data_IF_744364031583
#
_entry.id   IF_744364031583
#
_cell.length_a   1.000
_cell.length_b   1.000
_cell.length_c   1.000
_cell.angle_alpha   90.00
_cell.angle_beta   90.00
_cell.angle_gamma   90.00
#
_symmetry.space_group_name_H-M   'P 1'
#
loop_
_entity.id
_entity.type
_entity.pdbx_description
1 polymer ?
#
# COMPACT_ATOMS: atom_id res chain seq x y z
N UNK A 1 5.53 17.31 1.46
CA UNK A 1 5.01 18.05 2.55
C UNK A 1 3.71 17.19 2.31
N UNK A 2 2.96 16.22 2.66
CA UNK A 2 1.79 15.24 2.09
C UNK A 2 0.85 16.11 3.12
N UNK A 3 -0.70 16.33 2.20
CA UNK A 3 -1.15 16.99 3.41
C UNK A 3 -2.87 15.72 2.94
N UNK A 4 -3.07 15.56 3.98
CA UNK A 4 -4.59 14.49 3.71
C UNK A 4 -5.87 15.77 4.60
N UNK A 5 -7.05 15.59 3.50
CA UNK A 5 -8.38 16.37 3.81
C UNK A 5 -8.96 15.16 4.28
N UNK A 6 -10.05 15.40 5.29
CA UNK A 6 -10.72 14.74 5.67
C UNK A 6 -12.13 15.57 5.16
N UNK A 7 -13.16 14.88 4.43
CA UNK A 7 -14.34 15.46 3.74
C UNK A 7 -15.42 15.01 4.74
N UNK A 8 -16.04 15.38 5.73
CA UNK A 8 -16.91 15.19 6.49
C UNK A 8 -18.79 15.66 5.51
N UNK A 9 -19.38 14.56 4.96
CA UNK A 9 -20.69 14.87 4.57
C UNK A 9 -21.66 14.89 6.13
N UNK A 10 -22.34 16.38 6.07
CA UNK A 10 -23.42 16.63 7.19
C UNK A 10 -24.36 15.23 7.25
N UNK A 11 -23.83 14.38 8.11
CA UNK A 11 -25.21 13.28 9.18
C UNK A 11 -26.19 14.09 9.59
N UNK A 12 -27.05 13.52 9.60
CA UNK A 12 -28.72 13.95 10.46
C UNK A 12 -27.81 14.38 11.71
N UNK A 13 -28.44 15.79 11.86
CA UNK A 13 -28.11 16.23 13.40
C UNK A 13 -28.43 15.19 14.51
N UNK A 14 -27.04 14.16 14.98
CA UNK A 14 -27.05 13.58 16.33
C UNK A 14 -26.02 14.16 16.74
N UNK A 15 -25.52 14.30 18.21
CA UNK A 15 -24.30 14.64 18.75
C UNK A 15 -23.40 13.39 18.29
N UNK A 16 -22.28 13.74 17.80
CA UNK A 16 -21.26 13.21 17.80
C UNK A 16 -20.16 13.37 19.05
N UNK A 17 -20.01 12.46 19.53
CA UNK A 17 -19.13 12.75 20.88
C UNK A 17 -17.67 12.54 21.13
N UNK A 18 -17.34 11.47 19.67
CA UNK A 18 -15.92 11.02 19.29
C UNK A 18 -16.28 10.89 17.41
N UNK A 19 -14.61 11.25 17.26
CA UNK A 19 -14.40 10.80 15.68
C UNK A 19 -13.33 10.26 15.93
N UNK A 20 -12.91 9.00 15.22
CA UNK A 20 -12.15 8.45 15.31
C UNK A 20 -11.73 8.40 13.67
N UNK A 21 -10.10 8.86 13.97
CA UNK A 21 -9.47 8.75 12.46
C UNK A 21 -8.55 7.64 12.78
N UNK A 22 -8.30 7.07 11.76
CA UNK A 22 -7.46 5.95 11.68
C UNK A 22 -6.35 6.26 10.42
N UNK A 23 -5.15 6.09 11.20
CA UNK A 23 -4.03 6.44 10.36
C UNK A 23 -3.51 5.23 10.02
N UNK A 24 -3.78 4.91 8.66
CA UNK A 24 -3.82 3.87 7.80
C UNK A 24 -2.23 3.80 7.46
N UNK A 25 -1.22 3.56 8.38
CA UNK A 25 0.40 3.52 8.04
C UNK A 25 0.33 2.13 6.59
N UNK A 26 0.55 2.92 5.31
CA UNK A 26 0.91 1.37 4.69
C UNK A 26 2.30 0.74 5.04
N UNK A 27 1.96 -0.30 5.02
CA UNK A 27 3.35 -1.16 5.43
C UNK A 27 3.98 -1.38 4.65
N UNK A 28 5.59 -1.13 4.06
CA UNK A 28 6.42 -1.50 3.19
C UNK A 28 6.44 -3.03 2.99
N UNK A 29 6.01 -2.87 1.60
CA UNK A 29 6.04 -4.50 1.18
C UNK A 29 4.82 -5.08 1.15
N UNK A 30 3.19 -4.06 1.40
CA UNK A 30 2.53 -4.92 1.70
C UNK A 30 1.47 -4.37 0.59
N UNK A 31 1.69 -4.98 -0.57
CA UNK A 31 1.69 -4.56 -2.07
C UNK A 31 -0.23 -5.16 -2.42
N UNK A 32 -0.62 -5.97 -1.73
CA UNK A 32 -2.18 -6.41 -2.04
C UNK A 32 -3.11 -5.72 -0.85
N UNK A 33 -2.38 -4.98 0.05
CA UNK A 33 -3.10 -4.48 1.14
C UNK A 33 -3.76 -5.27 2.71
N UNK A 34 -3.57 -6.26 2.50
CA UNK A 34 -4.02 -7.52 3.60
C UNK A 34 -3.17 -7.03 4.81
N UNK A 35 -2.27 -6.49 5.24
CA UNK A 35 -1.85 -5.87 6.14
C UNK A 35 -0.63 -7.30 6.85
N UNK A 36 -0.55 -7.52 5.77
CA UNK A 36 1.13 -8.70 6.10
C UNK A 36 2.02 -8.57 4.99
N UNK A 37 3.48 -8.82 5.22
CA UNK A 37 4.39 -8.90 4.12
C UNK A 37 4.95 -10.08 3.67
N UNK A 38 4.28 -10.71 3.05
CA UNK A 38 4.26 -12.06 2.53
C UNK A 38 4.30 -12.56 1.13
N UNK A 39 4.72 -13.81 0.93
CA UNK A 39 4.74 -14.27 -0.56
C UNK A 39 3.73 -14.21 -1.53
N UNK A 40 2.34 -13.98 -0.71
CA UNK A 40 1.03 -13.30 -1.55
C UNK A 40 1.50 -11.67 -2.05
N UNK A 41 2.64 -10.66 -1.41
CA UNK A 41 2.58 -9.75 -1.98
C UNK A 41 3.49 -9.90 -3.54
N UNK A 42 4.82 -10.79 -3.11
CA UNK A 42 5.20 -10.96 -4.37
C UNK A 42 4.58 -11.80 -5.78
N UNK A 43 3.61 -12.00 -5.14
CA UNK A 43 2.81 -12.51 -6.41
C UNK A 43 2.00 -11.41 -7.12
N UNK A 44 1.14 -10.36 -6.07
CA UNK A 44 0.88 -8.87 -6.55
C UNK A 44 1.71 -8.39 -7.36
N UNK A 45 2.66 -8.21 -6.57
CA UNK A 45 4.01 -7.21 -7.51
C UNK A 45 3.84 -8.11 -9.04
N UNK A 46 4.15 -9.55 -8.97
CA UNK A 46 4.83 -9.83 -10.58
C UNK A 46 3.36 -9.68 -11.10
N UNK A 47 2.33 -9.95 -10.91
CA UNK A 47 1.12 -9.48 -11.54
C UNK A 47 0.97 -7.86 -11.98
N UNK A 48 1.27 -7.05 -11.11
CA UNK A 48 2.00 -5.60 -11.51
C UNK A 48 2.61 -5.82 -12.74
N UNK A 49 3.73 -6.24 -12.85
CA UNK A 49 4.47 -6.50 -13.52
C UNK A 49 4.14 -6.61 -15.31
N UNK A 50 3.67 -8.20 -15.12
CA UNK A 50 2.74 -8.79 -15.95
C UNK A 50 1.38 -8.04 -16.68
N UNK A 51 1.42 -6.93 -15.93
CA UNK A 51 0.05 -6.22 -16.67
C UNK A 51 -1.24 -7.01 -15.87
N UNK A 52 -1.61 -7.14 -15.43
CA UNK A 52 -2.14 -8.46 -15.19
C UNK A 52 -3.41 -8.29 -13.78
N UNK A 53 -2.64 -6.98 -12.87
CA UNK A 53 -3.25 -6.16 -11.57
C UNK A 53 -2.61 -5.10 -12.40
N UNK A 54 -3.55 -4.40 -11.22
CA UNK A 54 -3.17 -2.54 -10.83
C UNK A 54 -3.15 -2.30 -9.36
N UNK A 55 -1.79 -1.96 -9.03
CA UNK A 55 -1.42 -1.66 -7.81
C UNK A 55 -0.65 -0.12 -8.45
N UNK A 56 -0.44 1.04 -6.84
CA UNK A 56 -0.15 2.23 -6.84
C UNK A 56 1.31 1.83 -7.15
N UNK A 57 2.14 2.42 -8.23
CA UNK A 57 3.45 2.84 -8.59
C UNK A 57 4.61 3.19 -7.13
N UNK A 58 3.76 3.74 -6.28
CA UNK A 58 4.47 3.90 -4.81
C UNK A 58 4.56 2.68 -4.14
N UNK A 59 3.83 2.02 -4.30
CA UNK A 59 4.03 0.70 -3.68
C UNK A 59 4.65 -0.50 -4.23
N UNK A 60 4.96 -0.11 -5.39
CA UNK A 60 5.71 -1.32 -6.54
C UNK A 60 7.08 -0.95 -6.33
N UNK A 61 7.82 -0.24 -6.35
CA UNK A 61 8.62 0.77 -6.47
C UNK A 61 9.91 0.08 -5.33
N UNK A 62 10.06 -0.84 -4.73
CA UNK A 62 10.50 -1.45 -3.41
C UNK A 62 12.20 -1.17 -3.16
N UNK A 63 13.17 -1.02 -4.72
CA UNK A 63 14.04 -0.50 -4.13
C UNK A 63 14.18 1.02 -4.32
N UNK A 64 13.37 1.43 -4.70
CA UNK A 64 13.18 3.24 -4.42
C UNK A 64 14.21 3.70 -6.26
N UNK A 65 14.58 2.53 -7.24
CA UNK A 65 14.97 3.47 -8.41
C UNK A 65 14.25 4.05 -9.59
N UNK A 66 12.99 4.08 -9.24
CA UNK A 66 12.27 4.72 -10.21
C UNK A 66 11.51 3.87 -11.44
N UNK A 67 12.24 2.34 -11.09
CA UNK A 67 11.54 1.47 -12.24
C UNK A 67 10.59 0.53 -11.59
N UNK A 68 9.51 -0.25 -11.95
CA UNK A 68 8.63 -1.40 -11.93
C UNK A 68 9.39 -2.64 -12.54
N UNK A 69 10.00 -3.50 -11.49
CA UNK A 69 10.70 -4.45 -12.46
C UNK A 69 10.96 -5.50 -11.49
N UNK A 70 11.23 -6.54 -12.42
CA UNK A 70 12.22 -7.82 -11.32
C UNK A 70 13.36 -7.38 -10.16
N UNK A 71 13.96 -6.01 -10.57
CA UNK A 71 14.94 -5.75 -9.17
C UNK A 71 13.61 -5.80 -7.52
N UNK A 72 12.51 -5.31 -8.06
CA UNK A 72 11.75 -4.83 -7.03
C UNK A 72 11.18 -5.97 -6.29
N UNK A 73 11.10 -7.17 -6.76
CA UNK A 73 10.60 -8.64 -6.65
C UNK A 73 11.68 -9.23 -5.76
N UNK A 74 13.18 -8.83 -6.24
CA UNK A 74 14.14 -9.26 -5.44
C UNK A 74 14.29 -8.86 -3.99
N UNK A 75 14.09 -7.23 -4.30
CA UNK A 75 14.26 -6.31 -2.95
C UNK A 75 13.13 -6.88 -1.96
N UNK A 76 11.71 -7.30 -2.08
CA UNK A 76 10.41 -7.79 -1.66
C UNK A 76 10.73 -8.64 -0.85
N UNK A 77 11.67 -10.00 -1.83
CA UNK A 77 11.90 -10.99 -1.39
C UNK A 77 13.13 -11.14 -0.20
N UNK A 78 13.77 -10.15 -0.57
CA UNK A 78 15.14 -9.73 0.81
C UNK A 78 14.50 -9.29 1.94
N UNK A 79 13.25 -8.47 1.77
CA UNK A 79 12.29 -8.37 2.92
C UNK A 79 12.04 -8.99 3.46
N UNK A 80 10.98 -10.29 2.98
CA UNK A 80 10.57 -10.79 3.54
C UNK A 80 11.10 -12.15 4.53
N UNK A 81 12.83 -12.50 4.07
CA UNK A 81 13.79 -13.46 4.40
C UNK A 81 14.19 -12.56 5.89
N UNK A 82 14.16 -11.85 5.91
CA UNK A 82 15.12 -10.98 6.37
C UNK A 82 14.29 -11.09 8.41
#
# INVERSE_FOLDING_TARGET
>A
VYSAYLKLSSFQAGSVTHINIDLYSQITGDINGDGEVNVSDVTALINKILGSSTYSDAVCDINGDGEINVSDVTALINLILK
#
